data_IF_156645120662
#
_entry.id   IF_156645120662
#
_cell.length_a   1.000
_cell.length_b   1.000
_cell.length_c   1.000
_cell.angle_alpha   90.00
_cell.angle_beta   90.00
_cell.angle_gamma   90.00
#
_symmetry.space_group_name_H-M   'P 1'
#
loop_
_entity.id
_entity.type
_entity.pdbx_description
1 polymer ?
#
# COMPACT_ATOMS: atom_id res chain seq x y z
N UNK A 1 -7.71 11.66 10.37
CA UNK A 1 -6.45 10.34 11.05
C UNK A 1 -7.80 9.85 11.43
N UNK A 2 -7.28 8.68 10.88
CA UNK A 2 -7.88 7.27 12.33
C UNK A 2 -6.58 7.04 13.78
N UNK A 3 -7.61 6.36 14.80
CA UNK A 3 -7.01 6.19 15.75
C UNK A 3 -5.97 5.48 15.47
N UNK A 4 -5.10 5.54 15.55
CA UNK A 4 -3.86 4.62 15.72
C UNK A 4 -3.21 4.11 17.00
N UNK A 5 -4.13 4.33 18.11
CA UNK A 5 -4.49 3.56 19.52
C UNK A 5 -5.86 3.37 19.32
N UNK A 6 -6.94 2.08 19.85
CA UNK A 6 -7.94 1.65 20.34
C UNK A 6 -8.33 0.25 19.94
N UNK A 7 -8.92 -0.10 20.72
CA UNK A 7 -9.53 -1.30 20.32
C UNK A 7 -10.56 -1.72 19.00
N UNK A 8 -10.39 -2.91 18.15
CA UNK A 8 -11.21 -2.92 16.94
C UNK A 8 -12.66 -2.65 17.25
N UNK A 9 -13.30 -1.85 16.94
CA UNK A 9 -14.85 -1.38 16.95
C UNK A 9 -15.80 -1.87 16.39
N UNK A 10 -15.42 -1.52 15.11
CA UNK A 10 -16.49 -2.61 14.18
C UNK A 10 -16.16 -3.45 12.91
N UNK A 11 -16.62 -4.57 12.88
CA UNK A 11 -16.46 -5.72 11.69
C UNK A 11 -17.70 -5.85 11.13
N UNK A 12 -17.84 -6.10 9.95
CA UNK A 12 -18.71 -6.39 9.78
C UNK A 12 -19.21 -7.38 8.43
N UNK A 13 -19.92 -7.76 8.27
CA UNK A 13 -19.14 -8.73 6.43
C UNK A 13 -20.48 -9.01 5.46
N UNK A 14 -20.05 -8.24 4.46
CA UNK A 14 -21.12 -8.03 2.97
C UNK A 14 -20.10 -8.91 2.17
N UNK A 15 -21.05 -9.94 1.24
CA UNK A 15 -21.19 -10.33 -0.12
C UNK A 15 -19.47 -10.88 -0.59
N UNK A 16 -18.44 -11.34 0.34
CA UNK A 16 -17.21 -12.30 0.56
C UNK A 16 -16.24 -10.93 0.90
N UNK A 17 -17.12 -9.68 1.73
CA UNK A 17 -16.06 -8.52 1.58
C UNK A 17 -16.16 -8.81 3.42
N UNK A 18 -14.91 -8.66 4.05
CA UNK A 18 -14.86 -7.72 5.51
C UNK A 18 -14.71 -6.70 5.65
N UNK A 19 -15.25 -6.10 6.12
CA UNK A 19 -15.37 -4.23 6.16
C UNK A 19 -15.43 -4.29 7.45
N UNK A 20 -13.78 -3.33 7.85
CA UNK A 20 -13.57 -2.96 8.93
C UNK A 20 -13.87 -1.25 9.12
N UNK A 21 -14.66 -1.52 10.34
CA UNK A 21 -14.81 0.25 10.84
C UNK A 21 -13.88 0.76 11.35
N UNK A 22 -14.11 1.99 12.16
CA UNK A 22 -13.32 2.43 13.30
C UNK A 22 -12.71 1.87 14.08
N UNK A 23 -10.99 1.69 14.36
CA UNK A 23 -10.43 1.30 15.23
C UNK A 23 -8.66 0.84 14.61
N UNK A 24 -7.90 -0.05 15.41
CA UNK A 24 -7.08 -0.35 15.06
C UNK A 24 -6.99 -1.89 14.87
N UNK A 25 -6.87 -2.62 13.79
CA UNK A 25 -6.61 -4.03 13.62
C UNK A 25 -5.63 -4.21 12.86
N UNK A 26 -4.92 -5.35 13.78
CA UNK A 26 -3.64 -6.50 13.55
C UNK A 26 -3.53 -7.48 12.42
N UNK A 27 -2.89 -8.43 11.72
CA UNK A 27 -3.01 -9.42 11.25
C UNK A 27 -3.75 -10.72 12.13
N UNK A 28 -3.75 -10.77 13.34
CA UNK A 28 -4.09 -11.91 14.16
C UNK A 28 -5.77 -11.16 14.48
N UNK A 29 -6.00 -10.16 14.33
CA UNK A 29 -7.43 -9.56 14.62
C UNK A 29 -8.51 -10.28 12.48
N UNK A 30 -7.59 -9.58 11.86
CA UNK A 30 -8.05 -9.65 10.23
C UNK A 30 -7.79 -11.61 10.25
N UNK A 31 -7.11 -12.09 10.69
CA UNK A 31 -7.46 -13.81 10.80
C UNK A 31 -8.40 -14.11 11.18
N UNK A 32 -8.68 -13.65 12.63
CA UNK A 32 -10.22 -14.01 13.69
C UNK A 32 -10.92 -13.65 13.08
N UNK A 33 -11.49 -12.21 11.86
CA UNK A 33 -12.39 -11.76 11.34
C UNK A 33 -12.81 -12.63 10.03
N UNK A 34 -11.67 -13.02 9.55
CA UNK A 34 -11.80 -14.23 8.28
C UNK A 34 -12.06 -15.50 8.70
N UNK A 35 -11.79 -16.16 10.20
CA UNK A 35 -12.92 -17.22 10.48
C UNK A 35 -13.30 -17.46 11.00
N UNK A 36 -13.92 -16.33 11.10
CA UNK A 36 -15.55 -15.89 11.60
C UNK A 36 -16.35 -15.75 11.03
N UNK A 37 -15.84 -14.80 9.75
CA UNK A 37 -16.51 -14.82 8.52
C UNK A 37 -17.16 -15.92 7.82
N UNK A 38 -16.38 -17.51 7.92
CA UNK A 38 -16.66 -18.46 7.32
C UNK A 38 -17.79 -18.87 8.04
N UNK A 39 -17.32 -19.26 9.18
CA UNK A 39 -18.41 -19.96 10.29
C UNK A 39 -19.81 -19.15 10.12
N UNK A 40 -19.91 -18.32 9.82
CA UNK A 40 -21.25 -17.15 9.85
C UNK A 40 -21.77 -16.95 8.27
N UNK A 41 -20.97 -17.39 7.34
CA UNK A 41 -21.25 -17.36 5.82
C UNK A 41 -22.05 -18.88 5.34
N UNK A 42 -23.41 -19.50 4.71
CA UNK A 42 -24.09 -19.99 4.68
C UNK A 42 -23.28 -20.46 3.16
N UNK A 43 -22.44 -19.82 2.78
CA UNK A 43 -21.63 -19.94 1.44
C UNK A 43 -20.35 -19.28 1.97
N UNK A 44 -19.34 -20.01 2.72
CA UNK A 44 -18.08 -19.60 2.34
C UNK A 44 -17.16 -19.13 1.08
N UNK A 45 -16.46 -18.36 1.20
CA UNK A 45 -16.02 -17.47 -0.39
C UNK A 45 -14.78 -18.14 -0.18
N UNK A 46 -14.20 -18.49 -1.52
CA UNK A 46 -12.47 -18.91 -1.30
C UNK A 46 -11.77 -17.88 -0.81
N UNK A 47 -10.70 -17.78 0.10
CA UNK A 47 -9.72 -16.75 0.59
C UNK A 47 -8.87 -15.93 -0.66
N UNK A 48 -8.92 -16.33 -1.45
CA UNK A 48 -8.19 -15.30 -2.41
C UNK A 48 -9.56 -14.16 -3.49
N UNK A 49 -10.98 -14.78 -2.90
CA UNK A 49 -11.75 -13.98 -3.35
C UNK A 49 -12.69 -13.02 -2.34
N UNK A 50 -11.95 -13.29 -0.91
CA UNK A 50 -12.32 -12.53 0.27
C UNK A 50 -11.26 -11.22 0.13
N UNK A 51 -12.14 -10.49 0.20
CA UNK A 51 -11.72 -8.72 0.17
C UNK A 51 -12.04 -8.59 1.81
N UNK A 52 -10.81 -7.23 2.03
CA UNK A 52 -10.64 -6.53 2.98
C UNK A 52 -10.79 -5.36 2.89
N UNK A 53 -11.57 -4.26 3.06
CA UNK A 53 -12.22 -3.00 3.41
C UNK A 53 -11.69 -2.43 4.57
N UNK A 54 -10.70 -1.58 4.61
CA UNK A 54 -10.42 -0.46 5.27
C UNK A 54 -11.34 0.79 5.63
N UNK A 55 -12.67 0.63 5.90
CA UNK A 55 -13.50 1.86 5.99
C UNK A 55 -13.05 3.13 6.93
N UNK A 56 -13.58 3.86 6.72
CA UNK A 56 -13.16 5.33 7.53
C UNK A 56 -13.45 4.97 8.96
N UNK A 57 -11.67 5.65 9.21
CA UNK A 57 -11.22 5.65 10.90
C UNK A 57 -10.64 3.85 11.02
N UNK A 58 -10.89 3.13 9.85
CA UNK A 58 -10.11 2.29 10.47
C UNK A 58 -8.54 2.32 9.95
N UNK A 59 -7.69 1.72 10.91
CA UNK A 59 -5.87 1.58 11.26
C UNK A 59 -5.98 0.12 10.86
N UNK A 60 -5.45 -0.67 9.79
CA UNK A 60 -4.86 -1.22 9.82
C UNK A 60 -3.35 -1.49 10.13
N UNK A 61 -2.78 -2.18 10.72
CA UNK A 61 -1.67 -2.79 10.65
C UNK A 61 -0.69 -3.62 10.64
N UNK A 62 0.48 -3.72 9.21
CA UNK A 62 0.79 -5.86 9.23
C UNK A 62 2.37 -4.99 9.01
N UNK A 63 3.03 -6.19 9.39
CA UNK A 63 4.32 -6.35 9.18
C UNK A 63 4.51 -7.27 7.39
N UNK A 64 5.44 -6.91 6.92
CA UNK A 64 5.35 -7.37 5.90
C UNK A 64 5.73 -8.89 5.64
N UNK A 65 6.45 -9.48 6.51
CA UNK A 65 6.62 -10.94 6.80
C UNK A 65 5.48 -11.60 7.01
N UNK A 66 4.10 -11.10 7.74
CA UNK A 66 2.75 -11.50 7.47
C UNK A 66 2.17 -11.41 6.63
N UNK A 67 1.86 -10.24 5.43
CA UNK A 67 1.75 -10.49 4.60
C UNK A 67 2.06 -11.44 3.77
N UNK A 68 3.15 -11.59 3.29
CA UNK A 68 3.87 -12.54 2.66
C UNK A 68 3.40 -13.86 2.76
N UNK A 69 3.25 -14.42 3.89
CA UNK A 69 2.48 -15.74 4.69
C UNK A 69 1.18 -15.48 4.11
N UNK A 70 -0.24 -14.01 4.03
CA UNK A 70 -1.16 -14.05 3.85
C UNK A 70 -1.18 -14.30 2.54
N UNK A 71 -0.53 -13.61 1.82
CA UNK A 71 -0.92 -13.49 0.19
C UNK A 71 -2.28 -14.23 -0.87
N UNK A 72 -3.38 -13.58 0.11
CA UNK A 72 -4.52 -14.17 -0.52
C UNK A 72 -5.51 -12.93 -0.50
N UNK A 73 -5.77 -12.85 -1.22
CA UNK A 73 -6.87 -11.84 -0.95
C UNK A 73 -6.58 -9.92 -1.22
N UNK A 74 -7.79 -9.20 -1.79
CA UNK A 74 -7.96 -7.81 -2.13
C UNK A 74 -7.68 -6.86 -1.09
N UNK A 75 -7.46 -6.14 -0.91
CA UNK A 75 -7.47 -4.73 0.33
C UNK A 75 -8.50 -3.59 -0.93
N UNK A 76 -9.25 -3.38 -0.23
CA UNK A 76 -9.94 -2.32 -0.60
C UNK A 76 -9.89 -1.17 1.01
N UNK A 77 -9.59 0.38 0.36
CA UNK A 77 -9.39 1.81 0.88
C UNK A 77 -10.30 2.65 0.63
N UNK A 78 -11.36 2.80 2.36
CA UNK A 78 -12.39 3.48 2.10
C UNK A 78 -12.46 4.54 3.18
N UNK A 79 -11.20 5.45 3.09
CA UNK A 79 -11.11 6.39 3.96
C UNK A 79 -10.14 5.84 5.06
N UNK A 80 -9.89 4.58 5.33
CA UNK A 80 -9.03 4.00 6.10
C UNK A 80 -7.53 4.39 5.92
N UNK A 81 -6.56 3.45 6.36
CA UNK A 81 -5.85 3.45 6.83
C UNK A 81 -4.94 2.23 6.88
N UNK A 82 -4.06 2.11 5.75
CA UNK A 82 -3.16 0.58 5.88
C UNK A 82 -1.58 1.12 6.25
N UNK A 83 -1.58 0.78 7.23
CA UNK A 83 0.20 0.80 7.47
C UNK A 83 1.19 -0.50 7.44
N UNK A 84 1.88 -0.45 6.92
CA UNK A 84 2.78 -1.88 6.58
C UNK A 84 4.34 -1.36 7.27
N UNK A 85 4.73 -2.13 8.32
CA UNK A 85 5.87 -2.00 8.41
C UNK A 85 7.02 -3.03 7.92
N UNK A 86 8.15 -2.19 7.90
CA UNK A 86 9.36 -3.65 7.31
C UNK A 86 9.62 -4.50 8.23
N UNK A 87 9.94 -5.48 7.48
CA UNK A 87 10.24 -6.52 8.23
C UNK A 87 11.29 -7.54 7.33
N UNK A 88 12.17 -8.35 7.96
CA UNK A 88 13.05 -9.18 6.83
C UNK A 88 12.24 -10.12 6.07
N UNK A 89 12.34 -10.19 4.82
CA UNK A 89 11.41 -11.20 3.91
C UNK A 89 12.07 -11.98 2.90
N UNK A 90 12.70 -12.92 2.44
CA UNK A 90 13.26 -13.45 1.30
C UNK A 90 12.67 -13.55 -0.04
N UNK A 91 11.38 -12.98 0.18
CA UNK A 91 10.09 -13.30 -1.07
C UNK A 91 9.74 -12.03 -1.10
N UNK A 92 9.27 -11.90 -2.46
CA UNK A 92 8.74 -11.10 -3.23
C UNK A 92 7.15 -10.99 -2.78
N UNK A 93 6.52 -9.55 -2.44
CA UNK A 93 4.94 -9.58 -1.77
C UNK A 93 4.21 -9.14 -2.94
N UNK A 94 3.57 -9.23 -3.74
CA UNK A 94 2.39 -8.38 -4.19
C UNK A 94 1.00 -7.92 -3.39
N UNK A 95 0.73 -6.69 -3.72
CA UNK A 95 -0.55 -6.38 -2.50
C UNK A 95 -1.18 -5.75 -3.55
N UNK A 96 -2.70 -6.13 -3.95
CA UNK A 96 -3.89 -5.49 -4.58
C UNK A 96 -4.60 -4.66 -3.79
N UNK A 97 -4.09 -3.14 -4.12
CA UNK A 97 -5.25 -2.66 -3.14
C UNK A 97 -6.16 -1.65 -4.16
N UNK A 98 -7.21 -1.83 -3.85
CA UNK A 98 -8.33 -0.97 -4.56
C UNK A 98 -8.35 0.27 -3.92
N UNK A 99 -8.76 0.87 -4.84
CA UNK A 99 -8.88 2.76 -3.83
C UNK A 99 -10.67 2.76 -4.12
N UNK A 100 -11.29 3.05 -3.32
CA UNK A 100 -12.64 3.13 -3.27
C UNK A 100 -13.22 4.91 -3.07
N UNK A 101 -14.22 5.53 -3.11
CA UNK A 101 -14.66 7.23 -3.33
C UNK A 101 -14.05 7.53 -2.26
N UNK A 102 -13.87 7.02 -0.83
CA UNK A 102 -13.35 7.62 0.45
C UNK A 102 -12.04 7.63 0.21
N UNK A 103 -11.41 7.41 -0.57
CA UNK A 103 -10.04 6.77 -0.77
C UNK A 103 -8.50 6.84 0.81
N UNK A 104 -7.92 6.88 1.28
CA UNK A 104 -7.50 6.98 2.17
C UNK A 104 -5.65 7.27 2.65
N UNK A 105 -5.32 6.44 3.41
CA UNK A 105 -4.02 6.62 3.40
C UNK A 105 -3.17 5.00 3.39
N UNK A 106 -2.04 5.15 2.68
CA UNK A 106 -1.58 3.96 2.36
C UNK A 106 0.35 4.24 3.89
N UNK A 107 0.45 3.93 4.97
CA UNK A 107 1.68 4.23 5.58
C UNK A 107 2.75 3.22 5.29
N UNK A 108 3.73 3.14 5.03
CA UNK A 108 5.57 2.49 4.92
C UNK A 108 6.11 2.92 6.09
N UNK A 109 6.54 2.16 6.67
CA UNK A 109 7.39 2.67 8.04
C UNK A 109 8.58 1.78 7.50
N UNK A 110 9.55 2.08 7.81
CA UNK A 110 11.05 1.31 7.93
C UNK A 110 11.38 1.53 9.25
N UNK A 111 11.46 0.79 9.72
CA UNK A 111 11.49 -0.39 10.97
C UNK A 111 12.57 -0.69 11.40
N UNK A 112 13.00 -1.83 10.49
CA UNK A 112 14.09 -2.76 10.25
C UNK A 112 14.99 -2.25 8.91
N UNK A 113 16.30 -1.82 8.83
CA UNK A 113 16.61 -1.55 7.74
C UNK A 113 17.47 -2.97 6.92
N UNK A 114 16.39 -4.17 6.92
CA UNK A 114 17.34 -4.92 6.52
C UNK A 114 16.19 -5.78 6.00
N UNK A 115 16.20 -5.87 4.59
CA UNK A 115 15.74 -7.31 3.56
C UNK A 115 14.20 -7.52 3.68
N UNK A 116 13.75 -7.50 1.83
CA UNK A 116 12.65 -7.25 1.85
C UNK A 116 11.95 -6.64 0.66
N UNK A 117 10.75 -7.14 -0.35
CA UNK A 117 10.29 -6.38 -1.53
C UNK A 117 9.08 -6.93 -1.50
N UNK A 118 8.10 -5.52 -1.21
CA UNK A 118 6.60 -5.44 -1.54
C UNK A 118 6.59 -4.32 -3.17
N UNK A 119 5.64 -5.54 -3.69
CA UNK A 119 4.92 -4.80 -4.47
C UNK A 119 3.92 -4.28 -4.32
N UNK A 120 3.20 -3.00 -4.27
CA UNK A 120 1.77 -2.84 -3.84
C UNK A 120 1.36 -2.26 -5.20
N UNK A 121 0.50 -2.86 -5.48
CA UNK A 121 -0.39 -2.46 -7.09
C UNK A 121 -1.81 -1.58 -6.75
N UNK A 122 -2.03 -0.49 -6.94
CA UNK A 122 -2.84 0.34 -6.90
C UNK A 122 -3.88 0.13 -7.99
N UNK A 123 -5.38 -0.76 -7.49
CA UNK A 123 -5.70 -0.17 -8.65
C UNK A 123 -6.92 0.88 -8.45
N UNK A 124 -6.85 1.47 -9.11
CA UNK A 124 -8.40 2.81 -9.58
C UNK A 124 -9.47 2.32 -10.45
N UNK A 125 -11.03 1.94 -9.82
CA UNK A 125 -11.88 1.87 -10.83
C UNK A 125 -11.94 3.32 -12.20
N UNK A 126 -12.24 3.37 -12.89
CA UNK A 126 -12.46 4.30 -13.86
C UNK A 126 -13.08 5.30 -13.55
N UNK A 127 -13.65 5.62 -12.17
CA UNK A 127 -14.16 6.88 -11.94
C UNK A 127 -13.70 7.31 -10.43
N UNK A 128 -12.54 6.64 -9.59
CA UNK A 128 -12.53 7.09 -8.78
C UNK A 128 -11.98 8.05 -8.39
N UNK A 129 -12.13 9.59 -8.09
CA UNK A 129 -11.18 10.58 -7.95
C UNK A 129 -10.92 10.64 -6.67
N UNK A 130 -10.37 9.72 -5.95
CA UNK A 130 -10.31 9.87 -4.66
C UNK A 130 -8.58 9.87 -4.59
N UNK A 131 -8.96 11.02 -3.54
CA UNK A 131 -7.42 11.14 -2.78
C UNK A 131 -6.25 10.26 -2.12
N UNK A 132 -5.27 9.74 -2.38
CA UNK A 132 -4.46 8.94 -1.83
C UNK A 132 -3.12 9.13 -1.05
N UNK A 133 -2.91 9.28 -0.20
CA UNK A 133 -1.93 9.43 0.22
C UNK A 133 -1.17 8.51 0.75
N UNK A 134 0.26 8.11 0.09
CA UNK A 134 1.47 7.39 0.14
C UNK A 134 2.18 8.01 1.35
N UNK A 135 2.50 7.83 2.40
CA UNK A 135 3.56 8.18 3.75
C UNK A 135 4.32 7.21 4.04
N UNK A 136 5.61 7.53 3.41
CA UNK A 136 6.71 7.27 3.98
C UNK A 136 7.94 7.28 5.36
N UNK A 137 7.34 6.76 6.43
CA UNK A 137 8.05 7.43 7.47
C UNK A 137 9.48 6.63 8.30
N UNK A 138 10.32 7.48 8.23
CA UNK A 138 11.39 6.89 9.08
C UNK A 138 12.32 6.89 7.28
N UNK A 139 11.94 7.06 5.91
CA UNK A 139 12.50 6.94 4.88
C UNK A 139 13.51 8.56 4.19
N UNK A 140 14.52 8.13 4.23
CA UNK A 140 15.63 8.96 4.11
C UNK A 140 15.12 10.03 2.83
N UNK A 141 14.88 8.78 1.40
CA UNK A 141 14.75 9.20 0.04
C UNK A 141 13.75 8.39 -0.43
N UNK A 142 12.90 8.83 -1.38
CA UNK A 142 11.38 8.33 -2.09
C UNK A 142 12.36 8.86 -3.09
N UNK A 143 11.79 8.01 -4.39
CA UNK A 143 11.63 8.16 -5.89
C UNK A 143 10.48 7.56 -6.41
N UNK A 144 10.21 8.36 -7.66
CA UNK A 144 9.12 7.96 -8.08
C UNK A 144 9.82 7.57 -9.94
N UNK A 145 9.34 6.54 -10.85
CA UNK A 145 10.12 6.46 -11.77
C UNK A 145 8.62 6.37 -12.68
N UNK A 146 8.36 7.16 -13.82
CA UNK A 146 7.33 6.70 -14.94
C UNK A 146 7.80 6.56 -15.86
N UNK A 147 7.12 5.67 -16.29
CA UNK A 147 7.58 4.62 -18.01
C UNK A 147 6.25 5.15 -19.20
N UNK A 148 6.54 5.83 -19.64
CA UNK A 148 5.59 6.34 -21.01
C UNK A 148 4.89 5.25 -21.69
N UNK A 149 5.32 4.22 -21.83
CA UNK A 149 5.55 3.35 -22.85
C UNK A 149 4.15 2.37 -22.40
N UNK A 150 4.24 2.00 -20.71
CA UNK A 150 3.12 1.21 -20.10
C UNK A 150 2.18 2.44 -19.71
N UNK A 151 2.06 3.98 -19.34
CA UNK A 151 1.52 4.47 -18.46
C UNK A 151 1.49 4.36 -17.41
N UNK A 152 2.78 3.88 -17.01
CA UNK A 152 2.57 3.37 -15.83
C UNK A 152 3.75 4.16 -14.55
N UNK A 153 3.22 4.71 -13.15
CA UNK A 153 4.67 5.35 -12.60
C UNK A 153 4.26 4.29 -11.71
N UNK A 154 5.68 3.72 -11.43
CA UNK A 154 6.40 3.23 -9.72
C UNK A 154 6.90 4.07 -8.72
N UNK A 155 6.67 4.16 -7.44
CA UNK A 155 6.76 5.13 -6.49
C UNK A 155 7.75 3.77 -5.62
N UNK A 156 8.74 4.31 -4.83
CA UNK A 156 9.62 3.42 -4.03
C UNK A 156 10.46 4.30 -3.01
N UNK A 157 10.78 3.33 -1.94
CA UNK A 157 11.93 3.86 -1.20
C UNK A 157 13.60 3.82 -2.00
N UNK A 158 14.47 4.71 -2.14
CA UNK A 158 15.69 4.32 -2.81
C UNK A 158 16.59 3.72 -2.00
N UNK A 159 17.15 2.27 -2.34
CA UNK A 159 18.14 2.01 -1.45
C UNK A 159 19.29 2.66 -1.10
N UNK A 160 19.76 2.20 -0.07
CA UNK A 160 21.17 3.03 0.38
C UNK A 160 22.24 2.64 -1.06
N UNK A 161 21.88 2.05 -1.29
CA UNK A 161 23.04 1.21 -2.42
C UNK A 161 22.53 1.55 -4.09
N UNK A 162 23.31 1.93 -4.95
CA UNK A 162 22.90 2.96 -6.74
C UNK A 162 21.68 2.48 -7.16
N UNK A 163 20.95 1.30 -6.88
CA UNK A 163 19.60 0.10 -7.53
C UNK A 163 18.79 1.43 -7.22
N UNK A 164 18.10 1.00 -8.73
CA UNK A 164 16.65 2.12 -8.38
C UNK A 164 15.70 0.88 -7.94
N UNK A 165 16.49 -0.38 -7.04
CA UNK A 165 15.33 -1.43 -6.70
C UNK A 165 14.72 -1.14 -5.78
N UNK A 166 14.39 -0.41 -4.84
CA UNK A 166 13.18 -0.20 -3.76
C UNK A 166 12.29 -0.99 -2.86
N UNK A 167 12.93 -0.96 -2.30
CA UNK A 167 12.55 -2.45 -1.22
C UNK A 167 10.47 -2.21 -1.12
N UNK A 168 9.95 -0.90 -1.41
CA UNK A 168 8.93 -0.97 -1.61
C UNK A 168 8.74 -0.63 -2.96
N UNK A 169 7.28 -0.81 -4.08
CA UNK A 169 7.50 -0.51 -5.14
C UNK A 169 5.83 -0.24 -5.06
N UNK A 170 4.97 1.01 -5.25
CA UNK A 170 3.77 1.33 -5.43
C UNK A 170 3.51 1.78 -6.80
N UNK A 171 3.40 0.87 -7.33
CA UNK A 171 2.57 1.08 -8.98
C UNK A 171 1.23 1.12 -9.21
N UNK A 172 1.07 2.54 -9.67
CA UNK A 172 0.06 3.43 -10.78
C UNK A 172 0.01 3.51 -12.01
N UNK A 173 -0.92 3.17 -12.44
CA UNK A 173 -1.22 4.12 -13.64
C UNK A 173 -1.17 5.53 -13.96
N UNK A 174 -0.96 6.04 -15.24
CA UNK A 174 -0.65 7.20 -15.55
C UNK A 174 0.94 7.78 -14.64
N UNK A 175 0.70 9.17 -14.92
CA UNK A 175 1.44 10.19 -14.61
C UNK A 175 1.46 11.00 -13.69
N UNK A 176 1.05 10.84 -12.80
CA UNK A 176 0.21 11.27 -10.86
C UNK A 176 1.23 12.70 -10.64
N UNK A 177 2.16 13.02 -10.71
CA UNK A 177 3.06 14.17 -10.63
C UNK A 177 4.21 15.01 -12.07
N UNK A 178 3.42 14.69 -13.35
CA UNK A 178 3.63 14.75 -14.47
C UNK A 178 5.57 15.14 -14.24
N UNK A 179 6.03 13.82 -13.45
CA UNK A 179 7.06 13.40 -14.10
C UNK A 179 7.69 13.70 -15.57
N UNK A 180 8.83 14.52 -15.86
CA UNK A 180 9.26 15.10 -17.57
C UNK A 180 10.66 15.13 -17.28
N UNK A 181 11.41 14.70 -16.64
CA UNK A 181 12.63 15.13 -15.71
C UNK A 181 13.32 13.20 -16.69
N UNK A 182 13.99 13.40 -17.80
CA UNK A 182 14.84 12.48 -17.88
C UNK A 182 16.08 12.01 -17.11
N UNK A 183 16.30 11.65 -16.35
CA UNK A 183 17.36 10.80 -15.59
C UNK A 183 17.99 9.73 -16.60
N UNK A 184 18.81 10.16 -17.58
CA UNK A 184 19.25 9.27 -18.40
C UNK A 184 20.61 8.57 -17.50
N UNK A 185 20.41 7.90 -17.47
CA UNK A 185 20.82 6.74 -16.56
C UNK A 185 22.04 6.30 -18.11
N UNK A 186 23.36 6.18 -18.47
CA UNK A 186 24.26 6.32 -19.04
C UNK A 186 23.69 4.46 -19.61
N UNK A 187 22.96 4.06 -20.93
CA UNK A 187 23.13 2.27 -21.36
C UNK A 187 21.78 1.92 -21.25
N UNK A 188 20.50 1.91 -20.85
CA UNK A 188 19.55 1.38 -21.02
C UNK A 188 18.49 2.52 -22.06
N UNK A 189 17.56 1.82 -22.94
CA UNK A 189 16.65 1.57 -23.70
C UNK A 189 15.34 2.57 -23.09
N UNK A 190 15.05 4.34 -24.25
CA UNK A 190 14.50 5.43 -23.16
C UNK A 190 14.57 5.82 -21.78
N UNK A 191 14.21 6.49 -22.34
CA UNK A 191 14.57 7.52 -20.94
C UNK A 191 13.49 7.13 -19.54
N UNK A 192 13.77 6.83 -18.53
CA UNK A 192 12.74 6.43 -17.52
C UNK A 192 12.63 7.45 -16.89
N UNK A 193 11.64 7.99 -17.11
CA UNK A 193 11.67 9.72 -15.98
C UNK A 193 11.20 9.86 -14.72
N UNK A 194 12.49 10.31 -13.55
CA UNK A 194 13.04 10.03 -12.25
C UNK A 194 12.39 11.27 -11.67
N UNK A 195 11.86 11.34 -10.66
CA UNK A 195 11.61 12.54 -9.44
C UNK A 195 12.00 11.69 -8.08
N UNK A 196 12.59 12.63 -7.36
CA UNK A 196 12.76 12.20 -5.83
C UNK A 196 12.64 13.20 -5.27
N UNK A 197 12.53 13.06 -3.54
CA UNK A 197 11.97 13.16 -2.72
C UNK A 197 12.82 13.13 -1.33
N UNK A 198 13.12 13.76 -0.68
CA UNK A 198 13.57 13.76 1.04
C UNK A 198 13.36 14.09 2.27
N UNK A 199 13.17 13.29 3.20
CA UNK A 199 12.36 13.63 4.25
C UNK A 199 12.58 14.30 5.00
N UNK A 200 13.80 15.13 4.73
CA UNK A 200 14.59 16.47 5.45
C UNK A 200 14.31 16.31 6.96
N UNK A 201 14.19 16.93 8.09
CA UNK A 201 14.26 17.56 9.17
C UNK A 201 13.00 16.38 10.04
N UNK A 202 12.22 15.66 9.26
CA UNK A 202 10.64 15.61 9.25
C UNK A 202 10.37 14.07 9.14
N UNK A 203 12.02 13.56 9.29
CA UNK A 203 11.78 12.02 9.19
C UNK A 203 10.79 11.09 8.08
N UNK A 204 9.73 11.71 7.23
CA UNK A 204 8.46 11.88 6.73
C UNK A 204 8.05 12.42 5.22
N UNK A 205 7.69 11.89 4.73
CA UNK A 205 7.66 12.17 3.14
C UNK A 205 6.11 11.87 2.50
N UNK A 206 5.28 12.82 2.30
CA UNK A 206 3.62 12.70 2.08
C UNK A 206 3.63 13.12 0.72
N UNK A 207 3.50 11.78 -0.31
CA UNK A 207 3.01 12.09 -1.50
C UNK A 207 1.22 11.90 -1.39
N UNK A 208 0.60 12.74 -2.21
CA UNK A 208 -0.50 12.77 -2.29
C UNK A 208 -0.75 12.70 -3.74
N UNK A 209 -1.76 11.42 -4.32
CA UNK A 209 -2.46 11.49 -5.29
C UNK A 209 -3.24 12.15 -6.03
N UNK A 210 -3.57 12.53 -6.87
CA UNK A 210 -4.28 13.44 -7.50
C UNK A 210 -5.74 12.53 -7.60
N UNK A 211 -6.44 13.34 -7.64
CA UNK A 211 -8.31 12.34 -8.39
C UNK A 211 -7.99 12.74 -9.79
#
# INVERSE_FOLDING_TARGET
MGRQYGSATVVSYSEGQIILGAGHFDMPMIRLAQARSRRESRQPWPTHLQSILASHGAWLSMDLSELHEWNQGLFGLDGGTIAINHSVSDTVTILPVEIRPGGGSLIFRDVEKTGGILLLHLIRAHKSHACVQLVFQNCARQFACYDPMTDMTLVGLVPDDEKPDGWIAVRLHGNPWQIANSDACRGTRAPILKREWHAGEHDTVILRLPA
#
